data_IF_239067076110
#
_entry.id   IF_239067076110
#
_cell.length_a   1.000
_cell.length_b   1.000
_cell.length_c   1.000
_cell.angle_alpha   90.00
_cell.angle_beta   90.00
_cell.angle_gamma   90.00
#
_symmetry.space_group_name_H-M   'P 1'
#
loop_
_entity.id
_entity.type
_entity.pdbx_description
1 polymer ?
#
# COMPACT_ATOMS: atom_id res chain seq x y z
N UNK A 1 10.95 -55.44 7.20
CA UNK A 1 11.67 -55.21 5.93
C UNK A 1 10.50 -54.93 4.61
N UNK A 2 10.51 -54.41 4.05
CA UNK A 2 11.59 -53.23 2.97
C UNK A 2 11.36 -51.63 2.87
N UNK A 3 11.87 -50.80 3.01
CA UNK A 3 11.95 -49.53 2.49
C UNK A 3 11.93 -49.27 0.65
N UNK A 4 10.69 -48.79 0.67
CA UNK A 4 11.13 -47.69 -0.93
C UNK A 4 10.57 -46.59 -1.00
N UNK A 5 11.38 -45.64 -1.24
CA UNK A 5 11.84 -44.55 -1.48
C UNK A 5 10.80 -44.20 -2.79
N UNK A 6 9.92 -43.50 -2.83
CA UNK A 6 9.39 -42.89 -4.47
C UNK A 6 8.82 -41.60 -3.77
N UNK A 7 9.40 -40.19 -4.40
CA UNK A 7 9.48 -39.02 -4.22
C UNK A 7 8.38 -38.92 -5.67
N UNK A 8 7.35 -38.56 -5.65
CA UNK A 8 6.52 -37.87 -6.79
C UNK A 8 6.98 -36.77 -7.08
N UNK A 9 7.39 -36.99 -8.54
CA UNK A 9 7.66 -36.03 -9.41
C UNK A 9 7.31 -34.61 -9.51
N UNK A 10 7.42 -33.13 -9.82
CA UNK A 10 6.52 -31.86 -9.73
C UNK A 10 6.43 -32.55 -11.14
N UNK A 11 5.24 -31.69 -11.50
CA UNK A 11 4.84 -31.19 -12.55
C UNK A 11 5.20 -29.82 -13.40
N UNK A 12 5.79 -30.15 -14.73
CA UNK A 12 7.00 -28.89 -15.01
C UNK A 12 5.91 -27.53 -16.23
N UNK A 13 5.67 -26.78 -15.38
CA UNK A 13 4.84 -25.70 -16.38
C UNK A 13 5.78 -24.80 -16.48
N UNK A 14 5.81 -24.22 -17.74
CA UNK A 14 6.74 -23.92 -18.46
C UNK A 14 7.00 -22.49 -18.41
N UNK A 15 8.60 -22.22 -17.67
CA UNK A 15 9.27 -20.90 -17.27
C UNK A 15 9.59 -20.43 -18.40
N UNK A 16 8.74 -18.77 -18.20
CA UNK A 16 9.13 -18.29 -19.74
C UNK A 16 10.29 -17.11 -19.45
N UNK A 17 11.22 -17.76 -20.35
CA UNK A 17 12.40 -17.15 -20.79
C UNK A 17 12.15 -15.59 -20.86
N UNK A 18 12.78 -14.71 -19.99
CA UNK A 18 12.64 -13.69 -20.34
C UNK A 18 14.23 -13.39 -18.71
N UNK A 19 15.57 -13.92 -19.91
CA UNK A 19 16.77 -13.57 -19.15
C UNK A 19 17.04 -12.27 -19.85
N UNK A 20 16.78 -11.39 -18.53
CA UNK A 20 17.01 -10.07 -18.41
C UNK A 20 18.18 -9.86 -17.85
N UNK A 21 19.52 -9.80 -18.41
CA UNK A 21 20.52 -9.60 -17.95
C UNK A 21 21.24 -8.16 -17.66
N UNK A 22 21.40 -8.42 -16.06
CA UNK A 22 21.46 -7.71 -14.92
C UNK A 22 22.54 -7.02 -15.31
N UNK A 23 23.28 -5.97 -16.09
CA UNK A 23 24.91 -5.21 -15.80
C UNK A 23 24.50 -4.18 -15.03
N UNK A 24 24.85 -5.06 -13.43
CA UNK A 24 25.51 -4.30 -12.17
C UNK A 24 26.19 -2.85 -12.57
N UNK A 25 25.22 -2.14 -13.52
CA UNK A 25 26.14 -0.16 -13.17
C UNK A 25 26.18 0.06 -11.55
N UNK A 26 27.73 -0.05 -11.46
CA UNK A 26 28.17 0.94 -10.58
C UNK A 26 28.11 2.25 -10.74
N UNK A 27 27.04 3.16 -10.93
CA UNK A 27 26.91 4.37 -11.08
C UNK A 27 26.94 4.76 -9.56
N UNK A 28 28.58 5.60 -9.69
CA UNK A 28 28.99 6.53 -8.69
C UNK A 28 27.92 7.88 -8.80
N UNK A 29 27.11 8.14 -8.22
CA UNK A 29 26.71 9.56 -7.76
C UNK A 29 25.27 9.90 -8.64
N UNK A 30 24.28 9.09 -7.95
CA UNK A 30 22.85 9.65 -8.46
C UNK A 30 22.86 11.38 -8.76
N UNK A 31 22.17 12.01 -9.64
CA UNK A 31 21.90 13.08 -9.68
C UNK A 31 21.00 13.63 -9.28
N UNK A 32 21.12 14.18 -7.86
CA UNK A 32 19.89 15.04 -7.31
C UNK A 32 18.32 15.13 -8.18
N UNK A 33 17.49 14.64 -8.11
CA UNK A 33 16.49 14.61 -9.05
C UNK A 33 15.90 16.05 -8.21
N UNK A 34 15.48 16.85 -8.69
CA UNK A 34 14.89 18.05 -7.65
C UNK A 34 13.49 17.80 -7.88
N UNK A 35 13.19 16.77 -6.57
CA UNK A 35 11.78 17.20 -5.90
C UNK A 35 11.37 18.06 -5.70
N UNK A 36 12.18 19.26 -6.34
CA UNK A 36 10.74 20.64 -6.15
C UNK A 36 10.09 20.69 -7.28
N UNK A 37 9.76 20.20 -8.29
CA UNK A 37 8.31 20.29 -8.93
C UNK A 37 8.21 18.93 -9.11
N UNK A 38 6.95 18.07 -8.07
CA UNK A 38 6.10 17.69 -8.51
C UNK A 38 4.95 18.55 -9.51
N UNK A 39 5.09 17.48 -10.84
CA UNK A 39 4.04 18.21 -11.52
C UNK A 39 2.65 18.31 -11.42
N UNK A 40 2.59 16.87 -10.64
CA UNK A 40 1.43 16.43 -9.67
C UNK A 40 0.83 17.82 -8.13
N UNK A 41 1.64 18.79 -7.93
CA UNK A 41 1.56 19.94 -7.22
C UNK A 41 0.87 20.51 -8.27
N UNK A 42 -0.49 19.94 -8.81
CA UNK A 42 -1.38 20.38 -9.27
C UNK A 42 -2.61 21.28 -8.31
N UNK A 43 -2.86 22.13 -8.08
CA UNK A 43 -4.24 22.23 -7.88
C UNK A 43 -4.80 21.40 -7.67
N UNK A 44 -5.40 20.64 -6.00
CA UNK A 44 -6.07 19.93 -6.01
C UNK A 44 -6.96 19.75 -6.95
N UNK A 45 -7.47 18.55 -7.38
CA UNK A 45 -8.60 18.03 -7.98
C UNK A 45 -9.77 18.17 -6.89
N UNK A 46 -10.62 19.09 -6.77
CA UNK A 46 -11.69 19.22 -5.99
C UNK A 46 -12.31 18.29 -6.55
N UNK A 47 -12.75 17.27 -5.74
CA UNK A 47 -13.10 15.90 -5.61
C UNK A 47 -15.03 16.87 -6.23
N UNK A 48 -15.46 16.10 -7.03
CA UNK A 48 -16.98 16.27 -7.45
C UNK A 48 -17.76 15.85 -5.96
N UNK A 49 -18.54 17.02 -5.74
CA UNK A 49 -19.15 17.40 -4.51
C UNK A 49 -20.21 16.43 -3.99
N UNK A 50 -20.27 15.35 -5.36
CA UNK A 50 -21.67 14.06 -5.09
C UNK A 50 -20.60 13.22 -4.72
N UNK A 51 -18.95 12.76 -5.28
CA UNK A 51 -18.45 12.17 -5.11
C UNK A 51 -17.85 11.80 -3.67
N UNK A 52 -17.78 13.17 -2.98
CA UNK A 52 -17.33 13.55 -1.70
C UNK A 52 -18.06 13.07 -0.92
N UNK A 53 -19.64 13.65 -1.19
CA UNK A 53 -20.45 13.39 -0.16
C UNK A 53 -21.06 11.76 -0.15
N UNK A 54 -20.46 10.77 -1.28
CA UNK A 54 -20.55 9.54 -1.64
C UNK A 54 -20.08 9.13 -0.62
N UNK A 55 -18.70 9.13 -0.56
CA UNK A 55 -17.50 8.85 0.27
C UNK A 55 -17.62 9.43 1.86
N UNK A 56 -18.01 10.17 1.98
CA UNK A 56 -18.42 10.81 3.43
C UNK A 56 -19.56 10.15 3.97
N UNK A 57 -20.59 9.66 3.43
CA UNK A 57 -21.68 8.92 4.23
C UNK A 57 -21.78 7.38 3.93
N UNK A 58 -20.36 6.79 2.76
CA UNK A 58 -20.55 4.86 2.76
C UNK A 58 -18.82 4.55 3.47
N UNK A 59 -18.04 5.78 3.96
CA UNK A 59 -17.10 5.32 4.66
C UNK A 59 -16.84 6.38 6.06
N UNK A 60 -15.82 6.00 6.61
CA UNK A 60 -15.84 6.83 8.06
C UNK A 60 -14.75 6.66 8.41
N UNK A 61 -14.18 7.92 8.84
CA UNK A 61 -13.10 8.05 9.68
C UNK A 61 -12.58 7.62 10.95
N UNK A 62 -11.30 7.09 11.03
CA UNK A 62 -10.88 5.73 12.45
C UNK A 62 -9.72 5.62 12.23
N UNK A 63 -9.34 5.87 13.52
CA UNK A 63 -7.95 5.18 13.87
C UNK A 63 -7.78 3.78 14.44
N UNK A 64 -9.59 3.45 15.06
CA UNK A 64 -9.46 2.10 15.70
C UNK A 64 -9.92 0.86 15.06
N UNK A 65 -9.51 -0.38 16.10
CA UNK A 65 -9.15 -1.48 15.12
C UNK A 65 -7.69 -1.58 14.14
N UNK A 66 -6.91 -0.87 14.24
CA UNK A 66 -5.42 -1.13 13.88
C UNK A 66 -4.71 -1.11 14.84
N UNK A 67 -3.36 -1.61 13.96
CA UNK A 67 -2.34 -1.51 14.75
C UNK A 67 -1.66 0.04 14.84
N UNK A 68 -2.20 0.97 14.00
CA UNK A 68 -1.68 2.14 14.26
C UNK A 68 -2.16 3.17 14.42
N UNK A 69 -2.72 3.17 15.92
CA UNK A 69 -3.74 4.35 16.08
C UNK A 69 -3.74 5.86 16.43
N UNK A 70 -2.25 5.88 15.71
CA UNK A 70 -1.56 7.64 15.56
C UNK A 70 -2.29 7.80 14.28
N UNK A 71 -2.83 6.87 13.36
CA UNK A 71 -2.79 7.64 12.20
C UNK A 71 -4.55 7.26 12.33
N UNK A 72 -5.20 8.36 11.77
CA UNK A 72 -6.44 8.59 11.12
C UNK A 72 -6.59 8.06 9.71
N UNK A 73 -7.39 7.35 9.52
CA UNK A 73 -8.21 7.09 8.04
C UNK A 73 -9.12 7.53 7.97
N UNK A 74 -9.76 7.58 6.27
CA UNK A 74 -11.04 7.08 6.05
C UNK A 74 -11.04 5.82 5.21
N UNK A 75 -11.78 4.75 6.45
CA UNK A 75 -11.72 3.49 5.85
C UNK A 75 -13.49 2.83 5.37
N UNK A 76 -13.02 1.67 4.44
CA UNK A 76 -14.77 1.49 4.65
C UNK A 76 -14.73 0.42 6.00
N UNK A 77 -15.22 0.13 6.72
CA UNK A 77 -15.60 -1.03 7.91
C UNK A 77 -16.90 -1.57 8.68
N UNK A 78 -16.91 -2.43 9.32
CA UNK A 78 -17.82 -3.34 9.63
C UNK A 78 -18.80 -2.47 10.02
N UNK A 79 -19.02 -0.86 10.08
CA UNK A 79 -20.32 -0.35 10.66
C UNK A 79 -20.64 0.65 8.97
N UNK A 80 -19.89 0.81 8.05
CA UNK A 80 -19.99 1.30 7.02
C UNK A 80 -21.32 -0.16 6.09
N UNK A 81 -22.73 1.10 5.42
CA UNK A 81 -23.32 -0.18 5.00
C UNK A 81 -22.89 -0.91 3.84
N UNK A 82 -21.61 -0.34 2.75
CA UNK A 82 -21.26 -1.38 1.90
C UNK A 82 -20.00 -2.41 2.38
N UNK A 83 -20.16 -2.53 3.63
CA UNK A 83 -19.05 -3.78 4.25
C UNK A 83 -19.92 -5.19 3.99
N UNK A 84 -21.14 -5.41 4.28
CA UNK A 84 -21.62 -6.81 3.93
C UNK A 84 -22.70 -6.64 2.68
N UNK A 85 -22.38 -5.32 1.92
CA UNK A 85 -22.90 -5.75 0.76
C UNK A 85 -22.09 -6.40 -0.39
N UNK A 86 -22.31 -6.55 -1.40
CA UNK A 86 -22.28 -7.33 -2.84
C UNK A 86 -20.93 -6.48 -3.59
N UNK A 87 -19.88 -6.73 -3.93
CA UNK A 87 -18.81 -5.71 -4.06
C UNK A 87 -19.79 -5.12 -5.44
N UNK A 88 -20.19 -5.85 -6.14
CA UNK A 88 -20.81 -5.27 -7.52
C UNK A 88 -21.92 -4.07 -7.10
N UNK A 89 -22.21 -3.66 -6.14
CA UNK A 89 -23.24 -2.71 -6.11
C UNK A 89 -22.36 -1.74 -5.73
N UNK A 90 -21.12 -1.63 -5.42
CA UNK A 90 -19.94 -0.41 -5.49
C UNK A 90 -19.82 0.24 -5.90
N UNK A 91 -20.16 1.17 -6.66
CA UNK A 91 -20.10 2.33 -7.53
C UNK A 91 -19.13 2.97 -8.40
N UNK A 92 -17.52 2.11 -7.95
CA UNK A 92 -16.48 2.77 -7.75
C UNK A 92 -15.75 1.31 -8.21
N UNK A 93 -14.71 1.40 -9.09
CA UNK A 93 -14.20 0.34 -9.18
C UNK A 93 -13.21 -0.23 -7.85
N UNK A 94 -12.94 -1.42 -8.12
CA UNK A 94 -12.21 -2.12 -6.29
C UNK A 94 -11.71 -1.10 -5.35
N UNK A 95 -12.18 -1.21 -4.10
CA UNK A 95 -12.21 0.15 -3.39
C UNK A 95 -10.70 -0.08 -2.34
N UNK A 96 -9.32 -0.37 -3.05
CA UNK A 96 -8.35 -0.72 -2.31
C UNK A 96 -7.91 0.01 -1.51
N UNK A 97 -8.38 0.74 -2.21
CA UNK A 97 -7.99 2.57 -0.61
C UNK A 97 -8.97 2.55 0.53
N UNK A 98 -9.89 2.15 0.58
CA UNK A 98 -10.66 2.16 1.83
C UNK A 98 -10.60 1.18 2.46
N UNK A 99 -9.53 0.18 2.52
CA UNK A 99 -9.13 -1.23 3.27
C UNK A 99 -7.78 -0.89 3.96
N UNK A 100 -7.57 -0.79 5.07
CA UNK A 100 -6.36 -1.40 5.83
C UNK A 100 -6.19 -2.73 5.39
N UNK A 101 -5.02 -3.15 4.65
CA UNK A 101 -4.78 -4.52 4.54
C UNK A 101 -3.85 -4.89 5.51
N UNK A 102 -3.78 -5.84 6.39
CA UNK A 102 -2.81 -6.23 7.32
C UNK A 102 -1.36 -6.17 6.90
N UNK A 103 -0.90 -6.29 6.06
CA UNK A 103 0.29 -6.25 5.61
C UNK A 103 0.83 -4.57 5.68
N UNK A 104 0.07 -3.40 5.24
CA UNK A 104 -0.33 -2.84 5.52
C UNK A 104 0.00 -2.00 6.68
N UNK A 105 -0.57 -2.65 7.98
CA UNK A 105 -1.17 -2.02 9.26
C UNK A 105 0.53 -2.76 9.76
N UNK A 106 0.99 -3.95 9.51
CA UNK A 106 2.03 -4.30 10.23
C UNK A 106 3.08 -3.46 9.78
N UNK A 107 3.64 -2.97 8.88
CA UNK A 107 4.61 -1.96 8.25
C UNK A 107 4.89 -0.59 8.34
N UNK A 108 3.28 0.00 8.18
CA UNK A 108 3.25 1.17 8.81
C UNK A 108 3.75 1.22 10.56
N UNK A 109 3.18 0.38 11.63
CA UNK A 109 3.26 -0.04 13.12
C UNK A 109 5.09 -0.20 12.94
N UNK A 110 5.69 -1.13 12.28
CA UNK A 110 6.62 -1.42 11.92
C UNK A 110 8.50 0.03 12.02
N UNK A 111 7.38 0.44 10.82
CA UNK A 111 8.00 2.29 10.86
C UNK A 111 8.09 2.97 11.83
N UNK A 112 6.62 3.31 12.71
CA UNK A 112 6.45 3.85 13.63
C UNK A 112 7.78 4.05 15.08
N UNK A 113 7.39 2.38 15.03
CA UNK A 113 8.64 1.98 15.92
C UNK A 113 10.05 1.78 16.02
N UNK A 114 10.53 1.99 14.47
CA UNK A 114 11.83 1.92 14.03
C UNK A 114 12.57 3.38 13.34
N UNK A 115 12.19 4.35 13.88
CA UNK A 115 12.04 5.74 12.72
C UNK A 115 13.27 5.51 11.96
N UNK A 116 14.11 4.84 12.72
CA UNK A 116 15.90 4.74 11.68
C UNK A 116 15.88 4.14 10.61
N UNK A 117 15.26 3.21 10.25
CA UNK A 117 14.78 2.88 8.96
C UNK A 117 14.16 3.73 7.72
N UNK A 118 13.82 5.17 8.23
CA UNK A 118 13.45 5.92 6.79
C UNK A 118 13.81 7.03 7.27
N UNK A 119 15.00 7.36 8.48
CA UNK A 119 14.98 8.85 9.14
C UNK A 119 16.10 9.15 7.89
N UNK A 120 16.22 10.59 7.48
CA UNK A 120 17.19 11.09 6.46
C UNK A 120 17.11 10.54 5.25
N UNK A 121 16.28 9.55 4.78
CA UNK A 121 16.24 8.29 3.68
C UNK A 121 15.04 9.55 2.64
N UNK A 122 14.83 9.61 1.25
CA UNK A 122 14.11 9.36 0.18
C UNK A 122 13.08 7.95 0.28
N UNK A 123 12.00 7.97 0.24
CA UNK A 123 11.04 6.93 0.27
C UNK A 123 9.91 7.02 -0.77
N UNK A 124 9.57 5.93 -1.08
CA UNK A 124 8.66 5.61 -2.34
C UNK A 124 7.97 4.27 -2.14
N UNK A 125 6.56 4.77 -1.84
CA UNK A 125 5.51 3.64 -1.15
C UNK A 125 4.90 2.84 -2.53
N UNK A 126 4.85 1.97 -2.89
CA UNK A 126 4.12 1.33 -4.35
C UNK A 126 3.37 0.10 -3.89
N UNK A 127 2.00 0.95 -4.83
CA UNK A 127 1.11 0.04 -3.57
C UNK A 127 0.07 0.70 -2.59
N UNK A 128 0.40 1.47 -2.39
CA UNK A 128 0.07 2.16 -1.29
C UNK A 128 -1.16 2.06 -0.23
N UNK A 129 -2.43 1.90 -1.47
CA UNK A 129 -3.60 1.21 -0.94
C UNK A 129 -4.31 2.46 -0.37
N UNK A 130 -4.49 2.77 1.10
CA UNK A 130 -5.17 3.34 1.81
C UNK A 130 -4.04 4.59 2.24
N UNK A 131 -2.77 4.25 1.73
CA UNK A 131 -2.00 5.34 2.01
C UNK A 131 -1.21 5.44 3.58
N UNK A 132 -1.75 4.85 4.41
CA UNK A 132 -1.20 4.55 5.77
C UNK A 132 0.23 4.75 6.00
N UNK A 133 1.14 3.45 5.59
CA UNK A 133 2.54 3.35 5.30
C UNK A 133 3.34 4.45 4.59
N UNK A 134 2.95 5.20 3.81
CA UNK A 134 3.46 6.54 3.18
C UNK A 134 3.21 7.54 4.37
N UNK A 135 2.21 7.78 4.99
CA UNK A 135 2.15 8.71 6.18
C UNK A 135 2.98 8.15 7.57
N UNK A 136 3.24 7.10 7.92
CA UNK A 136 3.76 6.54 8.69
C UNK A 136 5.15 6.89 8.23
N UNK A 137 6.08 6.51 7.25
CA UNK A 137 7.05 6.58 6.54
C UNK A 137 7.71 8.30 6.95
N UNK A 138 6.88 9.16 6.70
CA UNK A 138 6.46 10.88 7.00
C UNK A 138 6.81 11.08 8.31
N UNK A 139 6.06 10.48 9.09
CA UNK A 139 6.02 10.68 10.46
C UNK A 139 7.03 10.78 11.26
N UNK A 140 7.73 9.61 10.77
CA UNK A 140 9.16 9.05 11.46
C UNK A 140 10.25 9.71 10.90
N UNK A 141 10.16 10.29 9.86
CA UNK A 141 11.42 10.92 8.85
C UNK A 141 11.85 12.08 9.63
N UNK A 142 11.45 12.76 10.74
CA UNK A 142 11.53 13.92 11.46
C UNK A 142 12.40 13.44 12.57
#
# INVERSE_FOLDING_TARGET
MALSSGWRVFASFPMNRYVVLWKAVRSSGFPLFPWGHCPWRGTGSLLDPEMKAFLEENTEVTSSGSLTPEIQLRLLTPRCKFWWERADLWPLRDPYWAIYWPGGQALSRYLLDNPDVVRGKSVLDIGSGCGATAIAAKMTRI
#
